data_IF_678109988985
#
_entry.id   IF_678109988985
#
_cell.length_a   1.000
_cell.length_b   1.000
_cell.length_c   1.000
_cell.angle_alpha   90.00
_cell.angle_beta   90.00
_cell.angle_gamma   90.00
#
_symmetry.space_group_name_H-M   'P 1'
#
loop_
_entity.id
_entity.type
_entity.pdbx_description
1 polymer ?
#
# COMPACT_ATOMS: atom_id res chain seq x y z
N UNK A 1 -47.19 -37.32 3.97
CA UNK A 1 -47.08 -35.74 3.92
C UNK A 1 -46.64 -35.24 5.02
N UNK A 2 -46.36 -35.79 6.55
CA UNK A 2 -44.95 -35.24 7.20
C UNK A 2 -43.38 -35.17 6.85
N UNK A 3 -43.20 -35.47 5.60
CA UNK A 3 -41.60 -35.52 5.10
C UNK A 3 -41.33 -34.77 4.48
N UNK A 4 -42.17 -33.31 4.28
CA UNK A 4 -41.55 -31.89 3.37
C UNK A 4 -41.26 -30.97 5.01
N UNK A 5 -41.39 -31.12 5.82
CA UNK A 5 -41.74 -30.41 6.75
C UNK A 5 -39.93 -30.05 7.76
N UNK A 6 -39.28 -30.96 7.41
CA UNK A 6 -37.92 -31.56 8.27
C UNK A 6 -36.22 -30.94 7.90
N UNK A 7 -36.64 -30.53 6.51
CA UNK A 7 -35.48 -30.66 5.05
C UNK A 7 -35.16 -29.09 5.20
N UNK A 8 -36.08 -28.12 5.74
CA UNK A 8 -35.59 -26.94 5.33
C UNK A 8 -35.42 -25.92 7.23
N UNK A 9 -35.23 -26.65 7.81
CA UNK A 9 -34.63 -25.41 9.02
C UNK A 9 -33.08 -25.86 9.12
N UNK A 10 -32.22 -26.17 8.21
CA UNK A 10 -31.06 -26.40 7.93
C UNK A 10 -30.31 -25.25 7.24
N UNK A 11 -30.59 -23.79 7.51
CA UNK A 11 -30.11 -22.92 6.93
C UNK A 11 -30.41 -21.87 7.53
N UNK A 12 -30.03 -21.64 8.81
CA UNK A 12 -30.11 -20.65 10.13
C UNK A 12 -28.41 -19.95 9.85
N UNK A 13 -28.42 -20.16 8.67
CA UNK A 13 -27.01 -19.19 8.79
C UNK A 13 -27.36 -17.82 8.38
N UNK A 14 -27.89 -16.70 9.59
CA UNK A 14 -27.69 -15.65 9.79
C UNK A 14 -27.47 -14.83 8.36
N UNK A 15 -28.49 -14.88 7.37
CA UNK A 15 -27.82 -13.28 6.05
C UNK A 15 -28.65 -12.09 6.92
N UNK A 16 -27.00 -12.25 7.12
CA UNK A 16 -27.03 -10.40 7.64
C UNK A 16 -26.79 -9.82 6.45
N UNK A 17 -28.02 -8.42 6.57
CA UNK A 17 -28.86 -7.99 4.94
C UNK A 17 -27.55 -7.03 4.34
N UNK A 18 -26.92 -7.93 3.94
CA UNK A 18 -25.83 -7.35 2.56
C UNK A 18 -26.36 -6.45 1.96
N UNK A 19 -27.97 -5.90 1.86
CA UNK A 19 -28.05 -4.65 1.04
C UNK A 19 -27.22 -3.18 1.27
N UNK A 20 -27.16 -2.41 0.75
CA UNK A 20 -26.57 -0.85 0.73
C UNK A 20 -25.64 -0.31 0.90
N UNK A 21 -24.48 -1.47 1.35
CA UNK A 21 -23.03 -0.05 1.71
C UNK A 21 -21.59 -0.81 0.68
N UNK A 22 -22.28 -1.82 -0.35
CA UNK A 22 -20.65 -1.74 -1.58
C UNK A 22 -20.73 -1.24 -2.86
N UNK A 23 -20.43 -1.38 -3.74
CA UNK A 23 -20.33 -0.58 -5.13
C UNK A 23 -19.54 -0.04 -5.48
N UNK A 24 -19.71 0.92 -6.54
CA UNK A 24 -19.46 1.75 -6.93
C UNK A 24 -18.82 3.43 -6.49
N UNK A 25 -19.37 3.49 -5.26
CA UNK A 25 -19.46 4.60 -4.02
C UNK A 25 -17.59 3.99 -3.19
N UNK A 26 -17.79 2.79 -3.13
CA UNK A 26 -16.48 2.39 -1.93
C UNK A 26 -15.45 2.09 -2.71
N UNK A 27 -15.73 1.49 -4.08
CA UNK A 27 -14.58 1.38 -5.13
C UNK A 27 -13.68 2.40 -5.56
N UNK A 28 -14.36 3.32 -5.90
CA UNK A 28 -13.99 5.02 -6.11
C UNK A 28 -13.13 5.90 -4.96
N UNK A 29 -13.35 5.68 -3.71
CA UNK A 29 -12.55 5.89 -2.47
C UNK A 29 -11.03 4.72 -2.95
N UNK A 30 -11.60 3.58 -2.78
CA UNK A 30 -10.16 2.83 -2.76
C UNK A 30 -9.32 3.40 -3.77
N UNK A 31 -9.77 3.36 -5.39
CA UNK A 31 -8.71 4.02 -6.46
C UNK A 31 -8.44 4.83 -5.70
N UNK A 32 -8.99 6.35 -5.70
CA UNK A 32 -8.31 7.50 -5.04
C UNK A 32 -7.33 7.72 -3.91
N UNK A 33 -7.92 6.53 -3.06
CA UNK A 33 -6.54 6.63 -1.82
C UNK A 33 -4.95 5.38 -2.54
N UNK A 34 -5.25 4.61 -3.25
CA UNK A 34 -4.26 3.94 -4.47
C UNK A 34 -3.54 4.91 -4.98
N UNK A 35 -3.99 5.26 -5.75
CA UNK A 35 -3.64 6.58 -6.72
C UNK A 35 -2.92 7.40 -5.72
N UNK A 36 -2.98 7.96 -4.41
CA UNK A 36 -2.29 8.67 -3.53
C UNK A 36 -1.47 8.25 -2.91
N UNK A 37 -1.57 6.82 -2.27
CA UNK A 37 -0.52 5.68 -1.99
C UNK A 37 1.06 5.88 -3.16
N UNK A 38 0.13 5.51 -4.06
CA UNK A 38 1.43 5.36 -5.07
C UNK A 38 2.43 6.07 -5.55
N UNK A 39 1.44 7.72 -4.97
CA UNK A 39 1.92 8.81 -5.54
C UNK A 39 3.32 9.34 -4.40
N UNK A 40 2.32 9.08 -3.29
CA UNK A 40 3.87 9.29 -2.30
C UNK A 40 4.88 7.95 -2.36
N UNK A 41 4.67 6.62 -2.45
CA UNK A 41 5.44 5.79 -2.54
C UNK A 41 6.89 5.98 -3.73
N UNK A 42 5.79 6.10 -4.55
CA UNK A 42 6.73 6.47 -5.84
C UNK A 42 8.33 7.50 -5.95
N UNK A 43 6.68 8.41 -5.27
CA UNK A 43 7.92 9.96 -4.72
C UNK A 43 9.42 10.39 -3.90
N UNK A 44 8.73 8.97 -3.08
CA UNK A 44 10.09 8.67 -1.88
C UNK A 44 10.96 7.69 -2.64
N UNK A 45 10.81 7.03 -3.49
CA UNK A 45 11.55 6.09 -4.53
C UNK A 45 12.34 6.96 -5.36
N UNK A 46 12.23 7.69 -6.19
CA UNK A 46 12.66 9.25 -6.79
C UNK A 46 13.14 9.96 -6.29
N UNK A 47 13.01 10.11 -5.24
CA UNK A 47 13.76 11.08 -4.23
C UNK A 47 15.13 10.34 -3.35
N UNK A 48 15.17 9.31 -2.84
CA UNK A 48 15.98 8.21 -2.50
C UNK A 48 17.37 8.10 -2.48
N UNK A 49 17.93 7.80 -4.41
CA UNK A 49 18.91 8.02 -4.82
C UNK A 49 19.89 9.50 -4.02
N UNK A 50 18.94 10.82 -4.67
CA UNK A 50 19.48 12.16 -3.91
C UNK A 50 19.90 12.60 -2.44
N UNK A 51 18.85 11.45 -1.68
CA UNK A 51 18.79 12.02 -0.26
C UNK A 51 19.74 10.76 0.29
N UNK A 52 20.36 9.72 -0.33
CA UNK A 52 21.70 8.90 0.20
C UNK A 52 22.80 9.36 0.10
N UNK A 53 22.77 9.46 -1.64
CA UNK A 53 24.18 10.16 -1.97
C UNK A 53 24.35 12.32 -1.82
N UNK A 54 23.30 12.33 -1.51
CA UNK A 54 23.42 13.78 -0.69
C UNK A 54 23.58 14.31 0.86
N UNK A 55 22.83 14.72 1.31
CA UNK A 55 22.15 14.68 2.53
C UNK A 55 23.52 13.30 3.42
N UNK A 56 23.18 12.26 3.22
CA UNK A 56 23.96 11.25 3.79
C UNK A 56 25.20 10.49 3.18
N UNK A 57 25.45 11.20 2.31
CA UNK A 57 27.25 11.50 1.93
C UNK A 57 27.13 10.13 1.43
N UNK A 58 26.60 9.08 0.90
CA UNK A 58 26.90 7.60 0.55
C UNK A 58 27.54 7.72 -0.96
N UNK A 59 28.05 6.85 -1.09
CA UNK A 59 28.43 6.83 -2.81
C UNK A 59 27.67 6.48 -3.30
N UNK A 60 27.73 6.51 -4.63
CA UNK A 60 26.18 5.81 -5.72
C UNK A 60 25.81 4.54 -5.63
N UNK A 61 27.36 4.03 -6.02
CA UNK A 61 27.00 2.46 -5.16
C UNK A 61 26.62 1.99 -4.03
N UNK A 62 27.18 2.40 -3.22
CA UNK A 62 26.34 2.28 -2.15
C UNK A 62 24.97 2.68 -1.73
N UNK A 63 24.52 3.60 -2.06
CA UNK A 63 22.90 4.12 -2.43
C UNK A 63 22.11 3.10 -3.37
N UNK A 64 22.75 2.85 -4.07
CA UNK A 64 21.81 1.90 -5.53
C UNK A 64 22.12 0.58 -4.53
N UNK A 65 23.18 -0.06 -4.06
CA UNK A 65 22.69 -1.27 -3.36
C UNK A 65 21.66 -1.48 -2.48
N UNK A 66 21.11 -0.52 -1.16
CA UNK A 66 20.97 -0.01 -0.54
C UNK A 66 19.38 0.25 -1.21
N UNK A 67 19.21 0.84 -1.68
CA UNK A 67 17.74 0.85 -2.92
C UNK A 67 17.29 -0.35 -3.57
N UNK A 68 18.24 -1.16 -3.73
CA UNK A 68 17.95 -2.42 -4.49
C UNK A 68 17.39 -3.26 -3.62
N UNK A 69 18.16 -3.40 -2.24
CA UNK A 69 17.53 -4.15 -0.67
C UNK A 69 16.41 -4.04 -0.45
N UNK A 70 16.21 -2.37 -0.29
CA UNK A 70 14.89 -1.83 -0.01
C UNK A 70 13.77 -2.55 -1.02
N UNK A 71 14.02 -2.51 -2.24
CA UNK A 71 13.37 -2.78 -3.29
C UNK A 71 13.09 -4.33 -3.40
N UNK A 72 13.62 -4.98 -2.54
CA UNK A 72 14.01 -6.33 -3.13
C UNK A 72 12.97 -7.07 -1.15
N UNK A 73 12.95 -6.60 -0.71
CA UNK A 73 12.77 -7.05 0.48
C UNK A 73 11.32 -6.11 0.27
N UNK A 74 10.85 -5.34 -0.41
CA UNK A 74 9.40 -4.71 -0.36
C UNK A 74 8.42 -5.91 -1.61
N UNK A 75 9.31 -6.58 -1.99
CA UNK A 75 8.97 -7.44 -3.41
C UNK A 75 8.27 -9.05 -2.17
N UNK A 76 9.51 -9.42 -1.09
CA UNK A 76 9.21 -10.19 -0.58
C UNK A 76 8.07 -9.94 0.49
N UNK A 77 7.55 -8.70 1.02
CA UNK A 77 6.85 -8.77 2.37
C UNK A 77 5.26 -8.90 2.05
N UNK A 78 4.94 -8.79 0.35
CA UNK A 78 3.49 -9.40 0.57
C UNK A 78 3.35 -10.76 0.36
N UNK A 79 4.13 -11.67 -0.01
CA UNK A 79 3.93 -13.23 0.51
C UNK A 79 4.22 -13.09 1.87
N UNK A 80 5.10 -12.89 3.00
CA UNK A 80 4.98 -12.64 4.20
C UNK A 80 3.16 -12.32 4.82
N UNK A 81 3.00 -11.24 4.50
CA UNK A 81 1.80 -10.58 4.80
C UNK A 81 0.58 -11.57 4.74
N UNK A 82 0.15 -11.86 3.03
CA UNK A 82 -0.42 -13.06 2.64
C UNK A 82 -0.67 -14.30 3.61
N UNK A 83 0.28 -14.56 4.28
CA UNK A 83 0.80 -15.92 4.95
C UNK A 83 0.00 -15.65 6.31
N UNK A 84 0.30 -14.48 7.23
CA UNK A 84 -0.42 -13.79 8.24
C UNK A 84 -1.52 -13.60 8.40
N UNK A 85 -2.03 -12.81 7.17
CA UNK A 85 -3.44 -12.56 6.60
C UNK A 85 -4.30 -14.06 6.48
N UNK A 86 -3.79 -14.97 5.91
CA UNK A 86 -4.91 -16.00 6.23
C UNK A 86 -4.80 -16.80 6.96
N UNK A 87 -3.72 -16.86 7.84
CA UNK A 87 -3.48 -17.69 9.01
C UNK A 87 -3.79 -17.07 10.15
N UNK A 88 -3.77 -15.33 10.56
CA UNK A 88 -3.91 -15.52 11.83
C UNK A 88 -4.98 -14.28 12.16
N UNK A 89 -4.38 -12.66 11.12
CA UNK A 89 -5.64 -11.82 11.70
C UNK A 89 -6.74 -11.62 10.67
N UNK A 90 -6.46 -12.24 9.42
CA UNK A 90 -7.66 -11.97 8.43
C UNK A 90 -7.69 -10.53 7.55
N UNK A 91 -8.02 -10.40 6.36
CA UNK A 91 -7.43 -9.33 5.27
C UNK A 91 -7.72 -8.12 6.05
N UNK A 92 -8.98 -7.82 6.45
CA UNK A 92 -9.15 -6.31 7.09
C UNK A 92 -8.46 -5.62 7.83
N UNK A 93 -7.94 -6.64 9.54
CA UNK A 93 -7.40 -6.32 10.67
C UNK A 93 -5.33 -6.03 9.99
N UNK A 94 -5.27 -6.61 8.46
CA UNK A 94 -4.26 -6.85 8.07
C UNK A 94 -4.18 -5.60 7.48
N UNK A 95 -5.31 -5.06 6.66
CA UNK A 95 -5.20 -3.55 5.97
C UNK A 95 -5.21 -2.77 7.36
N UNK A 96 -5.77 -2.50 8.26
CA UNK A 96 -5.71 -1.72 9.21
C UNK A 96 -3.66 -1.71 9.86
N UNK A 97 -3.39 -2.68 10.69
CA UNK A 97 -2.31 -2.90 10.80
C UNK A 97 -0.93 -2.29 9.67
N UNK A 98 -1.32 -2.53 8.64
CA UNK A 98 0.17 -2.55 7.71
C UNK A 98 -0.13 -1.03 7.19
N UNK A 99 -1.54 -0.40 7.08
CA UNK A 99 -1.56 0.90 6.92
C UNK A 99 -1.22 1.60 7.92
N UNK A 100 -1.33 1.27 9.30
CA UNK A 100 -0.90 2.10 10.41
C UNK A 100 0.44 2.21 10.27
N UNK A 101 1.66 1.36 9.80
CA UNK A 101 3.02 0.88 9.92
C UNK A 101 3.84 2.12 8.72
N UNK A 102 2.68 2.20 7.96
CA UNK A 102 3.14 2.96 6.58
C UNK A 102 2.77 4.26 6.96
N UNK A 103 1.93 4.82 7.15
CA UNK A 103 1.78 6.01 7.73
C UNK A 103 2.70 6.54 9.08
N UNK A 104 3.15 5.63 10.18
CA UNK A 104 3.79 5.51 10.88
C UNK A 104 5.83 5.92 10.54
N UNK A 105 6.01 5.19 9.08
CA UNK A 105 7.51 4.99 8.46
C UNK A 105 7.05 6.30 7.92
N UNK A 106 6.27 6.64 7.14
CA UNK A 106 6.16 8.19 6.14
C UNK A 106 6.48 9.39 7.86
N UNK A 107 5.62 9.08 8.84
CA UNK A 107 6.22 10.49 10.03
C UNK A 107 7.61 9.99 10.20
N UNK A 108 7.94 8.95 9.97
CA UNK A 108 9.76 8.92 10.81
C UNK A 108 10.46 9.40 9.89
N UNK A 109 10.45 9.39 8.73
CA UNK A 109 11.15 9.42 7.55
C UNK A 109 11.27 10.92 7.33
N UNK A 110 9.64 11.79 7.33
CA UNK A 110 9.40 13.38 7.25
C UNK A 110 10.50 13.90 8.51
N UNK A 111 10.31 13.33 9.81
CA UNK A 111 10.98 13.49 10.76
C UNK A 111 12.63 13.35 10.79
N UNK A 112 13.07 12.65 10.13
CA UNK A 112 14.29 11.87 9.71
C UNK A 112 14.99 13.21 8.95
N UNK A 113 14.21 13.61 7.79
CA UNK A 113 14.29 14.67 6.96
C UNK A 113 14.84 15.94 7.62
N UNK A 114 14.08 16.64 9.03
CA UNK A 114 13.90 17.79 9.54
C UNK A 114 15.43 17.65 10.29
N UNK A 115 15.95 16.21 10.78
CA UNK A 115 16.93 16.43 11.57
C UNK A 115 18.19 17.28 10.84
N UNK A 116 18.97 18.59 11.47
CA UNK A 116 20.03 19.30 11.25
C UNK A 116 20.81 18.21 10.97
N UNK A 117 21.80 18.33 10.29
CA UNK A 117 22.75 17.25 9.75
C UNK A 117 23.92 18.28 10.60
N UNK A 118 24.32 18.26 11.13
CA UNK A 118 25.34 19.38 12.04
C UNK A 118 26.93 18.58 11.89
N UNK A 119 27.88 19.27 10.75
CA UNK A 119 28.72 18.98 10.82
C UNK A 119 28.95 18.05 10.28
N UNK A 120 30.02 17.85 8.57
CA UNK A 120 30.47 17.06 8.21
C UNK A 120 30.49 15.39 8.01
N UNK A 121 29.60 15.07 9.30
CA UNK A 121 29.40 13.29 9.29
C UNK A 121 28.10 13.06 9.36
N UNK A 122 27.78 12.15 9.23
CA UNK A 122 25.80 12.24 9.25
C UNK A 122 25.77 11.66 10.65
N UNK A 123 24.64 12.09 11.17
CA UNK A 123 24.37 12.38 12.67
C UNK A 123 23.98 10.71 12.38
N UNK A 124 24.51 9.67 12.90
CA UNK A 124 23.79 8.08 13.42
C UNK A 124 22.49 8.03 13.57
N UNK A 125 22.37 9.29 14.60
CA UNK A 125 20.60 9.14 14.91
C UNK A 125 19.63 9.11 13.66
N UNK A 126 19.94 10.24 12.40
CA UNK A 126 19.09 10.74 11.21
C UNK A 126 19.41 9.24 10.18
N UNK A 127 20.64 8.65 10.73
CA UNK A 127 20.84 7.71 9.33
C UNK A 127 20.08 6.58 9.95
N UNK A 128 19.67 6.15 10.98
CA UNK A 128 19.13 5.24 12.02
C UNK A 128 18.04 5.09 11.75
N UNK A 129 17.42 6.53 12.21
CA UNK A 129 15.67 6.84 11.94
C UNK A 129 15.53 6.72 10.61
N UNK A 130 16.13 7.30 9.38
CA UNK A 130 15.73 6.89 7.88
C UNK A 130 16.18 5.82 7.62
N UNK A 131 16.91 4.76 7.61
CA UNK A 131 16.43 3.50 7.42
C UNK A 131 15.02 2.66 8.42
N UNK A 132 15.45 3.07 9.51
CA UNK A 132 14.10 2.51 10.36
C UNK A 132 13.19 2.68 9.79
N UNK A 133 13.00 4.24 9.27
CA UNK A 133 11.79 4.32 8.37
C UNK A 133 11.40 4.29 7.44
N UNK A 134 12.10 3.60 6.56
CA UNK A 134 12.11 2.92 4.66
C UNK A 134 11.98 1.63 5.10
N UNK A 135 12.26 0.99 6.14
CA UNK A 135 12.10 -0.64 5.95
C UNK A 135 10.66 -0.52 7.19
N UNK A 136 10.36 0.25 7.60
CA UNK A 136 8.70 0.43 8.37
C UNK A 136 7.61 0.46 6.75
N UNK A 137 8.19 1.71 5.94
CA UNK A 137 7.17 2.14 4.91
C UNK A 137 7.09 0.43 3.90
N UNK A 138 8.57 -0.23 3.99
CA UNK A 138 8.24 -1.44 2.78
C UNK A 138 7.49 -2.11 3.69
N UNK A 139 7.53 -2.83 5.05
CA UNK A 139 6.49 -3.30 5.91
C UNK A 139 5.03 -3.00 5.57
N UNK A 140 4.69 -2.02 5.81
CA UNK A 140 3.04 -1.24 5.51
C UNK A 140 3.02 -1.49 4.68
N UNK A 141 3.34 -1.33 3.14
CA UNK A 141 2.97 -1.43 1.94
C UNK A 141 2.73 -2.66 1.26
N UNK A 142 3.80 -3.63 2.06
CA UNK A 142 3.48 -4.91 1.50
C UNK A 142 2.45 -5.54 1.51
N UNK A 143 2.11 -5.64 3.30
CA UNK A 143 0.75 -5.68 3.31
C UNK A 143 -0.63 -5.35 2.86
N UNK A 144 -0.46 -3.67 2.92
CA UNK A 144 -1.74 -3.07 2.28
C UNK A 144 -2.17 -3.08 0.96
N UNK A 145 -0.96 -3.31 0.00
CA UNK A 145 -1.19 -3.22 -1.28
C UNK A 145 -2.20 -4.37 -2.26
N UNK A 146 -1.44 -5.77 -1.44
CA UNK A 146 -2.37 -6.71 -2.00
C UNK A 146 -3.98 -6.65 -1.70
N UNK A 147 -3.78 -5.93 -0.20
CA UNK A 147 -5.49 -6.47 0.72
C UNK A 147 -6.48 -5.50 0.35
N UNK A 148 -5.82 -4.00 0.52
CA UNK A 148 -6.71 -2.83 -0.44
C UNK A 148 -7.20 -3.23 -1.27
N UNK A 149 -6.62 -4.06 -2.50
CA UNK A 149 -7.18 -4.01 -3.78
C UNK A 149 -8.23 -4.88 -4.22
N UNK A 150 -7.99 -6.21 -3.06
CA UNK A 150 -8.68 -7.12 -3.22
C UNK A 150 -10.00 -6.86 -2.14
N UNK A 151 -10.04 -5.74 -1.10
CA UNK A 151 -11.33 -4.99 -0.58
C UNK A 151 -11.98 -4.40 -1.19
N UNK A 152 -11.10 -3.50 -2.28
CA UNK A 152 -12.04 -2.85 -3.08
C UNK A 152 -13.30 -3.41 -4.01
N UNK A 153 -12.29 -4.59 -4.42
CA UNK A 153 -12.81 -5.60 -5.27
C UNK A 153 -14.00 -6.21 -4.88
N UNK A 154 -14.05 -6.58 -3.16
CA UNK A 154 -14.95 -7.62 -2.45
C UNK A 154 -16.19 -6.43 -2.12
N UNK A 155 -16.53 -5.14 -3.07
CA UNK A 155 -17.34 -4.38 -2.96
C UNK A 155 -18.55 -4.48 -3.75
N UNK A 156 -18.16 -5.48 -5.16
CA UNK A 156 -18.91 -6.12 -5.81
C UNK A 156 -19.15 -7.56 -5.59
N UNK A 157 -20.60 -7.61 -5.53
CA UNK A 157 -20.73 -9.44 -5.90
C UNK A 157 -20.67 -10.45 -7.14
N UNK A 158 -19.94 -11.19 -6.81
CA UNK A 158 -19.19 -12.30 -8.12
C UNK A 158 -20.61 -13.18 -8.10
N UNK A 159 -21.79 -13.41 -7.48
CA UNK A 159 -23.02 -14.18 -7.96
C UNK A 159 -23.55 -12.95 -9.08
N UNK A 160 -23.86 -12.45 -8.55
CA UNK A 160 -24.70 -10.96 -10.07
C UNK A 160 -23.63 -10.82 -11.26
N UNK A 161 -24.35 -11.20 -12.54
CA UNK A 161 -23.52 -11.03 -13.96
C UNK A 161 -22.99 -9.56 -13.92
N UNK A 162 -23.71 -8.67 -13.19
CA UNK A 162 -23.85 -7.11 -13.58
C UNK A 162 -22.83 -6.63 -12.52
N UNK A 163 -22.72 -6.99 -11.49
CA UNK A 163 -21.54 -6.85 -10.55
C UNK A 163 -20.75 -7.18 -10.82
N UNK A 164 -20.23 -8.35 -11.26
CA UNK A 164 -19.08 -9.53 -11.76
C UNK A 164 -18.79 -8.65 -12.72
N UNK A 165 -19.16 -7.98 -14.09
CA UNK A 165 -18.89 -7.04 -14.76
C UNK A 165 -18.22 -5.69 -14.34
N UNK A 166 -18.97 -5.33 -13.16
CA UNK A 166 -18.36 -4.08 -12.63
C UNK A 166 -17.04 -4.19 -11.86
N UNK A 167 -17.15 -5.16 -11.34
CA UNK A 167 -15.70 -5.66 -10.54
C UNK A 167 -14.56 -5.70 -12.06
N UNK A 168 -14.81 -6.51 -12.89
CA UNK A 168 -13.35 -6.73 -13.76
C UNK A 168 -13.43 -5.37 -14.58
N UNK A 169 -14.41 -3.99 -14.35
CA UNK A 169 -14.27 -2.44 -14.10
C UNK A 169 -13.60 -2.08 -13.80
N UNK A 170 -13.70 -2.25 -12.25
CA UNK A 170 -12.73 -1.99 -10.85
C UNK A 170 -11.54 -2.04 -11.50
N UNK A 171 -10.49 -3.28 -11.63
CA UNK A 171 -9.80 -3.70 -11.89
C UNK A 171 -9.50 -2.40 -13.14
N UNK A 172 -9.74 -2.44 -14.21
CA UNK A 172 -9.41 -1.29 -15.55
C UNK A 172 -9.09 -0.01 -14.54
N UNK A 173 -9.88 0.66 -14.34
CA UNK A 173 -9.98 1.97 -13.63
C UNK A 173 -8.62 2.16 -12.52
N UNK A 174 -8.47 0.61 -11.58
CA UNK A 174 -7.81 0.72 -10.65
C UNK A 174 -6.34 1.10 -11.65
N UNK A 175 -6.12 -0.24 -12.53
CA UNK A 175 -4.83 -0.04 -13.33
C UNK A 175 -4.20 1.14 -14.20
N UNK A 176 -5.83 1.69 -14.81
CA UNK A 176 -5.28 3.02 -15.30
C UNK A 176 -5.13 4.68 -14.32
N UNK A 177 -5.61 4.32 -12.81
CA UNK A 177 -5.34 4.86 -11.90
C UNK A 177 -4.29 5.05 -11.18
N UNK A 178 -3.59 3.67 -11.85
CA UNK A 178 -2.08 3.51 -11.50
C UNK A 178 -1.13 4.31 -11.81
N UNK A 179 -1.64 3.86 -13.50
CA UNK A 179 -0.60 4.44 -14.36
C UNK A 179 -0.54 6.25 -14.79
N UNK A 180 -1.48 6.51 -14.06
CA UNK A 180 -1.72 8.13 -14.09
C UNK A 180 -0.24 8.61 -13.07
N UNK A 181 -0.62 8.22 -11.39
CA UNK A 181 -0.25 8.22 -10.87
C UNK A 181 1.17 8.30 -10.48
N UNK A 182 1.54 6.96 -11.32
CA UNK A 182 2.86 6.92 -11.67
C UNK A 182 3.05 7.72 -12.56
N UNK A 183 2.96 8.20 -13.82
CA UNK A 183 3.18 9.43 -14.99
C UNK A 183 3.46 10.08 -13.98
N UNK A 184 2.18 11.06 -13.00
CA UNK A 184 2.48 12.67 -12.42
C UNK A 184 3.78 12.26 -11.31
N UNK A 185 3.94 11.09 -10.32
CA UNK A 185 4.93 11.29 -9.73
C UNK A 185 6.53 11.36 -10.84
N UNK A 186 6.24 10.66 -11.62
CA UNK A 186 7.55 11.13 -12.36
C UNK A 186 7.52 12.56 -13.10
N UNK A 187 6.55 12.46 -13.44
CA UNK A 187 6.81 14.24 -14.00
C UNK A 187 7.08 15.33 -13.01
N UNK A 188 6.35 15.00 -11.67
CA UNK A 188 6.47 15.99 -10.24
C UNK A 188 8.01 15.82 -9.69
N UNK A 189 8.80 15.02 -9.60
CA UNK A 189 9.96 14.40 -9.14
C UNK A 189 10.94 14.93 -9.96
N UNK A 190 10.59 14.70 -11.19
CA UNK A 190 12.06 15.35 -12.30
C UNK A 190 12.12 16.80 -12.14
N UNK A 191 10.58 17.71 -11.93
CA UNK A 191 10.41 18.55 -12.26
C UNK A 191 11.27 19.72 -10.93
N UNK A 192 11.09 18.86 -9.51
CA UNK A 192 11.46 19.31 -8.44
C UNK A 192 12.96 18.91 -8.60
N UNK A 193 13.84 17.71 -8.87
CA UNK A 193 15.34 17.48 -9.34
C UNK A 193 16.08 18.21 -10.14
N UNK A 194 15.25 18.90 -11.24
CA UNK A 194 15.49 19.69 -12.24
C UNK A 194 15.75 21.59 -11.77
N UNK A 195 14.69 21.73 -10.70
CA UNK A 195 15.11 23.31 -9.95
C UNK A 195 15.03 23.60 -8.72
N UNK A 196 15.97 22.25 -8.35
CA UNK A 196 16.49 22.29 -7.03
C UNK A 196 18.24 22.32 -6.78
#
# INVERSE_FOLDING_TARGET
PETKKKSMVIASGEVGSRFSTGGWKSARLVICVEMAEQFAFYGISSNLITYLTGPLGESTAAAAANINAWSGTESFLPLLWGFIADSFLGRFRTILVASFLYILGLGLLSFSAMLPSHSKDPNQLQVTLFFCSLYLIAVGQGGYNPCIKSFGADQFDANDLTEAKAKSSYFNWLMFGSCVSIFTTRLVSNYIQENL
#
